data_IF_236764509896
#
_entry.id   IF_236764509896
#
_cell.length_a   1.000
_cell.length_b   1.000
_cell.length_c   1.000
_cell.angle_alpha   90.00
_cell.angle_beta   90.00
_cell.angle_gamma   90.00
#
_symmetry.space_group_name_H-M   'P 1'
#
loop_
_entity.id
_entity.type
_entity.pdbx_description
1 polymer ?
#
# COMPACT_ATOMS: atom_id res chain seq x y z
N UNK A 1 58.32 5.07 -18.57
CA UNK A 1 56.64 5.95 -19.41
C UNK A 1 55.70 4.99 -18.05
N UNK A 2 55.20 5.62 -17.29
CA UNK A 2 54.57 4.75 -16.54
C UNK A 2 52.69 5.23 -16.62
N UNK A 3 52.05 4.32 -17.43
CA UNK A 3 50.97 4.56 -17.61
C UNK A 3 49.97 4.80 -16.62
N UNK A 4 49.38 5.62 -16.05
CA UNK A 4 48.78 5.58 -14.51
C UNK A 4 47.26 5.78 -15.23
N UNK A 5 46.88 4.61 -15.05
CA UNK A 5 45.25 4.54 -15.71
C UNK A 5 44.18 4.75 -14.45
N UNK A 6 43.85 6.09 -14.42
CA UNK A 6 42.48 6.30 -13.35
C UNK A 6 41.78 5.33 -13.92
N UNK A 7 40.68 4.68 -12.84
CA UNK A 7 39.55 4.43 -13.17
C UNK A 7 38.46 4.95 -12.24
N UNK A 8 38.21 5.90 -13.06
CA UNK A 8 36.68 6.36 -12.35
C UNK A 8 35.50 5.45 -12.45
N UNK A 9 35.47 5.22 -10.84
CA UNK A 9 34.26 4.25 -10.34
C UNK A 9 32.87 5.55 -10.46
N UNK A 10 32.65 5.15 -11.44
CA UNK A 10 30.82 6.03 -11.15
C UNK A 10 30.21 5.45 -9.43
N UNK A 11 30.17 6.04 -9.00
CA UNK A 11 29.42 5.66 -7.61
C UNK A 11 28.23 6.42 -7.84
N UNK A 12 27.19 4.89 -7.84
CA UNK A 12 26.00 5.41 -8.56
C UNK A 12 25.35 5.74 -6.97
N UNK A 13 25.16 6.80 -6.46
CA UNK A 13 24.31 7.17 -5.27
C UNK A 13 22.98 7.18 -5.49
N UNK A 14 22.41 5.84 -4.85
CA UNK A 14 21.11 5.43 -4.80
C UNK A 14 20.03 6.13 -3.87
N UNK A 15 19.64 7.42 -4.22
CA UNK A 15 19.07 8.50 -3.28
C UNK A 15 17.63 7.61 -3.16
N UNK A 16 17.76 7.78 -1.88
CA UNK A 16 17.21 6.95 -0.60
C UNK A 16 15.62 7.91 -1.61
N UNK A 17 14.66 7.09 -1.73
CA UNK A 17 12.89 7.99 -1.60
C UNK A 17 13.08 8.55 -0.40
N UNK A 18 12.14 9.45 -0.55
CA UNK A 18 11.72 10.26 0.71
C UNK A 18 10.84 9.16 0.95
N UNK A 19 10.45 9.45 2.16
CA UNK A 19 9.27 8.88 3.17
C UNK A 19 8.85 9.94 3.21
N UNK A 20 7.52 10.15 2.20
CA UNK A 20 6.08 10.59 1.85
C UNK A 20 5.17 10.58 1.82
N UNK A 21 3.93 10.95 1.76
CA UNK A 21 2.80 10.65 0.55
C UNK A 21 2.76 11.27 -0.75
N UNK A 22 2.16 10.51 -1.37
CA UNK A 22 1.91 11.42 -2.63
C UNK A 22 1.61 12.78 -2.91
N UNK A 23 1.93 13.79 -3.85
CA UNK A 23 1.39 14.71 -3.74
C UNK A 23 0.10 14.87 -4.30
N UNK A 24 -0.26 14.41 -5.48
CA UNK A 24 -1.76 14.07 -6.09
C UNK A 24 -1.75 13.17 -5.68
N UNK A 25 -3.20 12.87 -5.57
CA UNK A 25 -4.03 11.84 -5.48
C UNK A 25 -5.39 12.07 -6.54
N UNK A 26 -5.98 10.98 -7.37
CA UNK A 26 -6.84 11.21 -8.03
C UNK A 26 -7.97 10.08 -7.23
N UNK A 27 -9.10 10.69 -6.66
CA UNK A 27 -9.90 10.07 -5.77
C UNK A 27 -10.62 9.33 -6.77
N UNK A 28 -11.13 9.68 -8.06
CA UNK A 28 -11.88 8.86 -8.40
C UNK A 28 -11.18 7.78 -9.00
N UNK A 29 -10.20 7.57 -9.93
CA UNK A 29 -9.24 6.41 -9.76
C UNK A 29 -9.17 5.56 -9.00
N UNK A 30 -8.79 5.98 -7.89
CA UNK A 30 -8.72 5.27 -6.34
C UNK A 30 -9.81 4.46 -6.14
N UNK A 31 -10.86 4.90 -6.26
CA UNK A 31 -12.19 4.40 -6.16
C UNK A 31 -12.33 2.56 -6.31
N UNK A 32 -13.27 2.22 -5.99
CA UNK A 32 -13.71 0.31 -6.45
C UNK A 32 -13.06 -0.87 -5.79
N UNK A 33 -12.50 -1.97 -6.21
CA UNK A 33 -12.48 -2.88 -5.63
C UNK A 33 -10.79 -2.96 -5.47
N UNK A 34 -10.41 -3.28 -4.61
CA UNK A 34 -8.72 -3.54 -4.21
C UNK A 34 -7.91 -5.02 -3.81
N UNK A 35 -7.31 -5.67 -4.13
CA UNK A 35 -6.80 -6.37 -3.74
C UNK A 35 -5.20 -6.72 -3.00
N UNK A 36 -5.17 -7.01 -1.74
CA UNK A 36 -3.76 -7.17 -1.04
C UNK A 36 -3.08 -7.61 -1.29
N UNK A 37 -1.57 -7.64 -1.98
CA UNK A 37 -0.70 -8.66 -1.96
C UNK A 37 0.64 -9.11 -1.26
N UNK A 38 0.85 -7.50 -0.24
CA UNK A 38 1.34 -7.59 0.73
C UNK A 38 1.00 -6.44 1.66
N UNK A 39 1.40 -7.51 3.31
CA UNK A 39 1.37 -6.37 4.37
C UNK A 39 2.19 -6.82 4.95
N UNK A 40 2.71 -6.51 6.33
CA UNK A 40 4.26 -6.89 7.18
C UNK A 40 4.04 -7.66 8.63
N UNK A 41 4.56 -7.87 9.51
CA UNK A 41 4.48 -8.51 10.63
C UNK A 41 3.55 -7.65 11.76
N UNK A 42 3.21 -6.17 11.43
CA UNK A 42 3.05 -5.63 12.51
C UNK A 42 1.08 -5.53 12.23
N UNK A 43 0.96 -5.49 11.23
CA UNK A 43 -0.38 -5.59 10.63
C UNK A 43 -0.91 -6.75 10.64
N UNK A 44 -0.54 -8.16 11.15
CA UNK A 44 -0.73 -9.11 11.13
C UNK A 44 -1.24 -9.37 12.83
N UNK A 45 -0.87 -8.26 13.27
CA UNK A 45 -1.22 -7.94 15.26
C UNK A 45 -2.39 -7.23 14.91
N UNK A 46 -3.06 -6.59 14.22
CA UNK A 46 -4.21 -5.82 14.39
C UNK A 46 -5.20 -6.61 12.69
N UNK A 47 -4.86 -7.09 11.98
CA UNK A 47 -6.22 -7.26 10.96
C UNK A 47 -5.74 -8.65 11.09
N UNK A 48 -5.41 -9.80 12.18
CA UNK A 48 -5.04 -11.15 12.37
C UNK A 48 -4.49 -11.83 11.21
N UNK A 49 -4.26 -13.18 11.46
CA UNK A 49 -3.36 -13.84 9.98
C UNK A 49 -4.94 -14.47 9.24
N UNK A 50 -4.85 -13.56 8.02
CA UNK A 50 -6.18 -14.29 7.25
C UNK A 50 -5.66 -14.14 5.94
N UNK A 51 -6.28 -14.50 5.05
CA UNK A 51 -6.06 -14.77 3.01
C UNK A 51 -6.93 -14.14 2.46
N UNK A 52 -7.16 -13.21 1.29
CA UNK A 52 -8.25 -12.96 0.92
C UNK A 52 -8.57 -11.96 1.08
N UNK A 53 -7.89 -11.01 1.63
CA UNK A 53 -7.63 -9.71 1.64
C UNK A 53 -8.01 -8.34 1.00
N UNK A 54 -9.27 -7.77 0.88
CA UNK A 54 -9.71 -7.08 0.03
C UNK A 54 -10.27 -5.72 0.64
N UNK A 55 -10.35 -4.41 -0.10
CA UNK A 55 -10.57 -3.37 0.17
C UNK A 55 -11.25 -2.54 -0.93
N UNK A 56 -12.80 -2.20 -0.16
CA UNK A 56 -13.63 -1.61 -1.35
C UNK A 56 -13.73 -0.11 -0.65
N UNK A 57 -13.93 0.94 -1.69
CA UNK A 57 -13.39 2.37 -1.52
C UNK A 57 -14.63 3.04 -2.74
N UNK A 58 -15.19 4.51 -1.96
CA UNK A 58 -16.44 4.49 -2.51
C UNK A 58 -16.19 6.49 -2.43
N UNK A 59 -16.58 7.00 -2.80
CA UNK A 59 -16.71 8.45 -2.38
C UNK A 59 -18.26 8.34 -1.99
N UNK A 60 -18.40 9.27 -0.57
CA UNK A 60 -19.77 9.41 0.23
C UNK A 60 -19.93 10.92 0.19
N UNK A 61 -18.86 11.66 0.36
CA UNK A 61 -18.98 13.21 0.28
C UNK A 61 -18.04 14.12 -0.04
N UNK A 62 -17.79 14.95 -0.30
CA UNK A 62 -16.91 15.75 -0.89
C UNK A 62 -15.14 15.64 0.20
N UNK A 63 -14.97 15.28 0.88
CA UNK A 63 -13.73 14.75 1.68
C UNK A 63 -14.13 13.61 2.15
N UNK A 64 -14.72 12.77 1.87
CA UNK A 64 -14.75 11.42 2.56
C UNK A 64 -15.50 10.32 1.57
N UNK A 65 -14.86 9.25 1.86
CA UNK A 65 -14.72 8.09 1.57
C UNK A 65 -14.79 6.61 2.08
N UNK A 66 -16.00 6.06 1.90
CA UNK A 66 -16.47 4.73 2.79
C UNK A 66 -15.05 3.63 2.48
N UNK A 67 -14.99 2.83 3.30
CA UNK A 67 -14.15 2.12 3.49
C UNK A 67 -14.65 0.74 3.75
N UNK A 68 -14.29 -0.31 3.24
CA UNK A 68 -14.95 -1.78 3.50
C UNK A 68 -13.72 -2.72 3.24
N UNK A 69 -13.58 -3.08 4.49
CA UNK A 69 -12.44 -4.25 4.19
C UNK A 69 -12.98 -5.86 4.69
N UNK A 70 -12.62 -6.86 3.90
CA UNK A 70 -12.84 -8.18 4.02
C UNK A 70 -11.50 -8.54 3.60
N UNK A 71 -11.74 -10.15 4.72
CA UNK A 71 -10.61 -11.39 4.63
C UNK A 71 -11.06 -12.70 5.27
N UNK A 72 -10.49 -14.12 4.76
CA UNK A 72 -10.86 -14.94 5.59
C UNK A 72 -10.03 -14.97 6.39
N UNK A 73 -10.43 -14.73 7.90
CA UNK A 73 -9.34 -15.76 9.16
C UNK A 73 -9.08 -17.06 8.75
N UNK A 74 -8.07 -17.18 9.85
CA UNK A 74 -7.57 -18.82 10.37
C UNK A 74 -8.08 -19.57 10.44
N UNK A 75 -9.60 -19.20 10.76
CA UNK A 75 -10.56 -20.08 11.06
C UNK A 75 -11.91 -20.30 9.43
N UNK A 76 -11.36 -20.02 8.64
CA UNK A 76 -12.00 -19.81 7.43
C UNK A 76 -13.53 -19.25 7.80
N UNK A 77 -13.94 -18.27 8.35
CA UNK A 77 -14.69 -17.02 8.58
C UNK A 77 -14.45 -15.88 7.50
N UNK A 78 -15.41 -15.59 7.23
CA UNK A 78 -15.44 -14.52 7.10
C UNK A 78 -15.43 -13.29 7.95
N UNK A 79 -14.42 -12.31 7.57
CA UNK A 79 -14.06 -11.16 8.77
C UNK A 79 -14.29 -9.34 7.70
N UNK A 80 -15.03 -8.94 8.38
CA UNK A 80 -15.42 -7.60 7.86
C UNK A 80 -15.37 -6.82 8.29
N UNK A 81 -14.76 -5.69 7.84
CA UNK A 81 -14.66 -3.88 9.00
C UNK A 81 -15.13 -2.89 8.16
N UNK A 82 -16.08 -1.80 8.54
CA UNK A 82 -16.47 -0.77 7.65
C UNK A 82 -15.75 0.41 8.45
N UNK A 83 -15.68 1.69 7.90
CA UNK A 83 -15.23 2.69 7.79
C UNK A 83 -15.72 4.06 7.23
N UNK A 84 -14.71 4.49 7.04
CA UNK A 84 -14.41 5.56 6.35
C UNK A 84 -12.37 6.73 6.26
N UNK A 85 -12.37 7.10 4.96
CA UNK A 85 -11.44 7.65 5.23
C UNK A 85 -11.52 9.35 5.04
N UNK A 86 -10.40 10.08 5.07
CA UNK A 86 -10.92 11.47 4.80
C UNK A 86 -9.75 12.27 4.73
N UNK A 87 -9.61 13.63 4.61
CA UNK A 87 -8.71 14.93 4.76
C UNK A 87 -8.95 15.20 5.79
N UNK A 88 -7.84 15.99 7.12
CA UNK A 88 -8.11 16.21 7.70
C UNK A 88 -7.62 17.28 7.38
N UNK A 89 -8.06 19.12 8.22
CA UNK A 89 -7.79 20.49 7.80
C UNK A 89 -6.27 20.51 6.92
N UNK A 90 -6.20 21.02 5.99
CA UNK A 90 -4.47 21.44 5.52
C UNK A 90 -4.03 19.41 4.65
N UNK A 91 -4.80 18.73 4.67
CA UNK A 91 -4.41 17.58 4.09
C UNK A 91 -4.74 17.17 2.41
N UNK A 92 -3.55 16.64 1.79
CA UNK A 92 -3.95 16.88 0.05
C UNK A 92 -3.41 15.44 -0.29
N UNK A 93 -3.45 14.93 -1.80
CA UNK A 93 -2.97 14.39 -2.02
C UNK A 93 -2.80 12.75 -1.75
N UNK A 94 -1.48 12.06 -1.33
CA UNK A 94 -2.14 10.67 -0.93
C UNK A 94 -2.05 10.93 1.28
N UNK A 95 -1.92 12.44 1.81
CA UNK A 95 -2.16 12.03 3.24
C UNK A 95 -3.58 11.82 3.62
N UNK A 96 -4.39 10.78 4.08
CA UNK A 96 -5.24 10.53 4.75
C UNK A 96 -5.72 10.32 6.12
N UNK A 97 -6.85 9.85 6.58
CA UNK A 97 -6.91 9.46 7.92
C UNK A 97 -7.85 8.49 7.79
N UNK A 98 -7.53 7.21 8.30
CA UNK A 98 -8.52 6.55 8.13
C UNK A 98 -9.36 6.18 9.58
N UNK A 99 -10.93 6.20 9.59
CA UNK A 99 -11.30 5.36 11.06
C UNK A 99 -12.11 4.47 10.50
N UNK A 100 -12.13 3.32 11.34
CA UNK A 100 -12.66 1.88 10.97
C UNK A 100 -13.26 1.87 12.33
N UNK A 101 -14.70 0.95 12.24
CA UNK A 101 -15.76 1.04 13.42
C UNK A 101 -15.42 1.59 14.78
N UNK A 102 -15.03 0.65 15.37
CA UNK A 102 -14.45 1.68 17.19
C UNK A 102 -12.85 1.16 17.03
N UNK A 103 -12.10 1.12 16.16
CA UNK A 103 -10.62 1.66 15.91
C UNK A 103 -10.58 2.66 16.18
N UNK A 104 -9.10 3.38 16.88
CA UNK A 104 -9.04 4.72 16.73
C UNK A 104 -8.46 5.05 15.10
N UNK A 105 -8.80 6.12 15.03
CA UNK A 105 -8.33 7.10 13.88
C UNK A 105 -6.70 6.87 13.46
N UNK A 106 -6.27 6.60 12.12
CA UNK A 106 -5.08 5.68 11.59
C UNK A 106 -4.74 6.89 10.24
N UNK A 107 -3.46 7.63 10.31
CA UNK A 107 -2.67 8.07 9.03
C UNK A 107 -3.08 6.69 8.15
N UNK A 108 -3.77 7.24 7.06
CA UNK A 108 -3.81 6.32 5.64
C UNK A 108 -2.63 7.10 4.51
N UNK A 109 -1.77 6.86 4.29
CA UNK A 109 -0.51 7.69 3.73
C UNK A 109 -0.11 6.80 2.33
N UNK A 110 -0.62 7.12 1.33
CA UNK A 110 -0.78 6.75 0.01
C UNK A 110 1.12 7.29 -0.54
N UNK A 111 1.86 6.18 -0.64
CA UNK A 111 3.41 6.17 -0.74
C UNK A 111 3.78 6.38 -2.43
N UNK A 112 2.83 5.71 -3.17
CA UNK A 112 3.44 5.01 -4.23
C UNK A 112 1.90 4.77 -5.00
N UNK A 113 1.47 5.12 -6.37
CA UNK A 113 0.66 5.12 -6.76
C UNK A 113 0.82 4.33 -8.55
N UNK A 114 0.72 3.08 -9.16
CA UNK A 114 0.64 2.33 -9.98
C UNK A 114 0.01 3.56 -11.55
N UNK A 115 0.57 3.62 -12.69
CA UNK A 115 -0.30 3.80 -13.04
C UNK A 115 -1.68 3.63 -13.40
N UNK A 116 -2.48 4.67 -14.15
CA UNK A 116 -3.48 4.41 -14.35
C UNK A 116 -3.93 3.86 -15.64
N UNK A 117 -4.74 2.97 -15.41
CA UNK A 117 -5.38 2.38 -16.57
C UNK A 117 -6.73 1.89 -16.85
N UNK A 118 -7.34 2.41 -17.84
CA UNK A 118 -9.36 1.86 -17.64
C UNK A 118 -9.34 3.01 -16.59
N UNK A 119 -9.14 3.98 -16.39
CA UNK A 119 -9.65 5.33 -15.53
C UNK A 119 -9.20 4.77 -14.12
N UNK A 120 -8.35 3.57 -13.82
CA UNK A 120 -8.15 3.38 -12.29
C UNK A 120 -6.78 3.09 -12.00
N UNK A 121 -6.41 3.65 -10.89
CA UNK A 121 -4.10 3.27 -10.55
C UNK A 121 -4.67 1.57 -10.54
N UNK A 122 -3.62 1.00 -11.16
CA UNK A 122 -3.53 -0.29 -11.06
C UNK A 122 -3.04 -0.82 -9.50
N UNK A 123 -1.91 -0.23 -9.08
CA UNK A 123 -1.22 -0.43 -7.82
C UNK A 123 -1.60 0.67 -6.99
N UNK A 124 -1.45 0.34 -5.37
CA UNK A 124 -0.67 1.60 -4.78
C UNK A 124 -0.23 0.81 -3.67
N UNK A 125 0.68 1.83 -3.31
CA UNK A 125 1.38 1.76 -1.83
C UNK A 125 0.91 2.04 -0.71
N UNK A 126 0.63 1.60 0.40
CA UNK A 126 -0.23 2.38 1.72
C UNK A 126 0.40 1.96 3.00
N UNK A 127 0.85 3.33 3.75
CA UNK A 127 1.51 3.02 5.16
C UNK A 127 0.83 3.87 6.04
N UNK A 128 1.35 3.93 7.05
CA UNK A 128 1.42 5.44 8.07
C UNK A 128 2.14 6.07 7.68
N UNK A 129 2.51 6.93 9.11
CA UNK A 129 3.56 7.87 8.98
C UNK A 129 4.69 7.55 9.65
N UNK A 130 4.99 6.49 9.92
CA UNK A 130 6.02 6.02 10.76
C UNK A 130 6.64 4.38 9.67
N UNK A 131 6.18 4.11 8.71
CA UNK A 131 6.38 2.91 8.12
C UNK A 131 5.78 1.74 9.29
N UNK A 132 5.09 1.70 10.10
CA UNK A 132 4.79 0.70 10.92
C UNK A 132 3.75 -0.08 10.22
N UNK A 133 2.86 -0.07 9.57
CA UNK A 133 1.54 -0.84 8.86
C UNK A 133 2.09 -0.51 7.39
N UNK A 134 1.49 -1.67 6.35
CA UNK A 134 2.16 -1.81 5.34
C UNK A 134 0.50 -2.49 4.42
N UNK A 135 0.31 -1.53 3.40
CA UNK A 135 -0.93 -2.26 2.58
C UNK A 135 -0.26 -2.17 1.00
N UNK A 136 -0.06 -3.16 0.21
CA UNK A 136 0.16 -3.51 -0.95
C UNK A 136 -1.18 -3.59 -1.95
N UNK A 137 -1.44 -2.57 -2.24
CA UNK A 137 -3.09 -2.94 -2.79
C UNK A 137 -2.55 -2.96 -4.54
N UNK A 138 -3.61 -3.54 -5.51
CA UNK A 138 -3.78 -4.01 -6.65
C UNK A 138 -4.81 -4.40 -7.15
N UNK A 139 -5.28 -3.88 -8.47
CA UNK A 139 -6.74 -4.32 -9.03
C UNK A 139 -6.61 -5.92 -9.75
N UNK A 140 -5.51 -6.03 -10.32
CA UNK A 140 -5.23 -7.67 -10.79
C UNK A 140 -3.74 -8.25 -10.04
N UNK A 141 -4.19 -9.44 -9.08
CA UNK A 141 -2.78 -10.51 -8.79
C UNK A 141 -2.27 -10.30 -10.01
N UNK A 142 -2.74 -11.19 -10.99
CA UNK A 142 -1.60 -11.98 -11.80
C UNK A 142 -0.80 -10.63 -12.31
N UNK A 143 -1.13 -9.20 -13.07
CA UNK A 143 -0.80 -8.93 -13.49
C UNK A 143 0.19 -7.95 -12.79
N UNK A 144 -0.30 -7.61 -11.66
CA UNK A 144 0.77 -7.18 -10.18
C UNK A 144 2.19 -8.12 -10.43
N UNK A 145 2.44 -9.41 -9.95
CA UNK A 145 3.29 -10.24 -10.16
C UNK A 145 3.92 -10.48 -10.94
N UNK A 146 3.51 -10.14 -12.44
CA UNK A 146 3.75 -10.51 -13.23
C UNK A 146 4.99 -8.84 -14.20
N UNK A 147 4.39 -7.80 -13.73
CA UNK A 147 5.09 -6.35 -14.54
C UNK A 147 5.36 -5.37 -13.24
N UNK A 148 4.76 -5.54 -11.95
CA UNK A 148 4.83 -4.22 -11.31
C UNK A 148 5.92 -5.20 -9.50
N UNK A 149 5.55 -5.93 -9.45
CA UNK A 149 6.19 -6.64 -8.33
C UNK A 149 7.37 -6.40 -7.64
N UNK A 150 8.47 -6.68 -8.92
CA UNK A 150 10.12 -5.85 -8.46
C UNK A 150 10.13 -5.15 -8.09
N UNK A 151 9.52 -3.73 -9.02
CA UNK A 151 9.55 -2.45 -8.80
C UNK A 151 8.89 -2.07 -7.48
N UNK A 152 7.70 -2.56 -7.22
CA UNK A 152 7.37 -2.43 -5.75
C UNK A 152 8.46 -2.94 -5.01
N UNK A 153 8.94 -3.97 -4.57
CA UNK A 153 9.62 -4.37 -3.46
C UNK A 153 10.97 -3.64 -3.52
N UNK A 154 11.47 -3.17 -4.45
CA UNK A 154 12.51 -1.83 -4.49
C UNK A 154 12.12 -0.60 -4.14
N UNK A 155 10.66 -0.50 -4.38
CA UNK A 155 10.12 0.98 -3.88
C UNK A 155 9.72 0.72 -2.43
N UNK A 156 9.35 -0.40 -1.49
CA UNK A 156 9.39 -0.74 -0.48
C UNK A 156 10.83 -0.78 0.45
N UNK A 157 11.92 -1.27 0.00
CA UNK A 157 13.21 -1.39 0.60
C UNK A 157 13.57 0.32 0.48
N UNK A 158 13.32 1.06 -0.67
CA UNK A 158 13.93 2.71 -0.57
C UNK A 158 13.03 3.35 0.50
N UNK A 159 11.60 3.09 1.07
CA UNK A 159 10.93 3.10 2.28
C UNK A 159 11.44 2.71 3.40
N UNK A 160 12.37 1.77 2.96
CA UNK A 160 12.59 1.65 5.17
C UNK A 160 11.86 0.41 5.29
N UNK A 161 11.04 -0.32 4.52
CA UNK A 161 10.20 -1.80 4.84
C UNK A 161 11.34 -3.30 5.04
N UNK A 162 12.29 -2.61 5.74
CA UNK A 162 13.51 -3.69 5.64
C UNK A 162 13.84 -4.51 7.06
N UNK A 163 13.38 -3.78 8.06
CA UNK A 163 13.10 -4.22 9.52
C UNK A 163 12.05 -5.38 9.87
N UNK A 164 12.53 -6.28 10.74
CA UNK A 164 12.08 -7.75 11.07
C UNK A 164 10.45 -7.46 11.55
N UNK A 165 9.63 -6.26 11.73
CA UNK A 165 8.31 -5.94 11.89
C UNK A 165 7.91 -5.52 10.60
N UNK A 166 8.83 -4.58 9.74
CA UNK A 166 7.84 -3.68 8.83
C UNK A 166 8.44 -4.56 7.29
N UNK A 167 8.96 -5.77 7.10
CA UNK A 167 9.14 -6.63 6.29
C UNK A 167 8.12 -7.00 5.54
N UNK A 168 8.22 -6.59 3.94
CA UNK A 168 6.89 -7.27 3.26
C UNK A 168 6.73 -8.66 3.68
N UNK A 169 5.40 -9.47 3.68
CA UNK A 169 5.06 -10.49 3.88
C UNK A 169 3.76 -10.91 2.52
N UNK A 170 3.92 -11.70 1.93
CA UNK A 170 2.84 -12.33 1.14
C UNK A 170 1.65 -11.82 1.34
N UNK A 171 0.73 -11.49 1.40
CA UNK A 171 -1.15 -12.03 1.70
C UNK A 171 -1.62 -12.92 0.58
N UNK A 172 -2.03 -14.28 0.90
CA UNK A 172 -2.18 -15.12 0.14
C UNK A 172 -3.74 -14.98 -0.19
N UNK A 173 -3.78 -14.85 -1.79
CA UNK A 173 -4.89 -14.50 -2.45
C UNK A 173 -5.54 -15.39 -3.50
N UNK A 174 -5.02 -16.98 -3.28
CA UNK A 174 -5.71 -18.27 -3.73
C UNK A 174 -6.92 -18.77 -3.22
N UNK A 175 -7.28 -19.34 -3.70
CA UNK A 175 -8.90 -20.49 -3.00
C UNK A 175 -9.46 -19.34 -2.27
N UNK A 176 -9.85 -17.98 -2.90
CA UNK A 176 -10.60 -16.86 -2.59
C UNK A 176 -12.18 -17.00 -2.92
N UNK A 177 -12.99 -16.18 -2.21
CA UNK A 177 -14.41 -16.07 -2.68
C UNK A 177 -14.63 -15.91 -3.75
N UNK A 178 -15.34 -17.20 -4.60
CA UNK A 178 -16.18 -16.99 -5.50
C UNK A 178 -17.39 -16.14 -5.67
#
# INVERSE_FOLDING_TARGET
MICLTILFGLCYLSLAKEYKAVDELDLPSYMGKWYQVYQNNFDKLFQGIGKCSTAKYKIVGDNKVSVFNKQIDKENKVDEIAGYAYYKDGDYGGYLTVKLEDLPEAPYWGLELGPIEDELYDYSIVSDDKAFSLFVLTRDVDNFYSNYNDDVLKSLESFGFTKKYNTPVIMNQTDCFN
#
